data_IF_467172963844
#
_entry.id   IF_467172963844
#
_cell.length_a   1.000
_cell.length_b   1.000
_cell.length_c   1.000
_cell.angle_alpha   90.00
_cell.angle_beta   90.00
_cell.angle_gamma   90.00
#
_symmetry.space_group_name_H-M   'P 1'
#
loop_
_entity.id
_entity.type
_entity.pdbx_description
1 polymer ?
#
# COMPACT_ATOMS: atom_id res chain seq x y z
N UNK A 1 19.25 10.61 -6.78
CA UNK A 1 17.62 10.55 -6.71
C UNK A 1 17.27 9.74 -5.64
N UNK A 2 18.38 8.65 -5.61
CA UNK A 2 17.75 7.18 -4.73
C UNK A 2 18.34 7.93 -2.71
N UNK A 3 19.19 8.69 -3.20
CA UNK A 3 19.50 8.78 -1.73
C UNK A 3 18.31 9.72 -0.72
N UNK A 4 17.51 10.87 -2.04
CA UNK A 4 16.20 11.34 -1.55
C UNK A 4 15.35 10.58 -1.19
N UNK A 5 15.05 9.92 -1.67
CA UNK A 5 13.90 8.90 -1.89
C UNK A 5 13.90 7.96 -0.27
N UNK A 6 15.10 7.66 -0.04
CA UNK A 6 15.25 6.79 1.15
C UNK A 6 15.36 7.66 2.19
N UNK A 7 15.66 8.72 2.50
CA UNK A 7 15.81 9.65 3.27
C UNK A 7 13.84 10.32 3.68
N UNK A 8 12.86 10.45 2.28
CA UNK A 8 11.91 10.71 2.73
C UNK A 8 11.20 8.84 3.11
N UNK A 9 11.54 7.83 3.40
CA UNK A 9 10.51 6.65 3.49
C UNK A 9 11.86 5.89 5.05
N UNK A 10 12.24 6.50 5.57
CA UNK A 10 13.45 5.72 6.35
C UNK A 10 12.98 5.56 7.64
N UNK A 11 11.58 5.38 8.36
CA UNK A 11 11.22 5.94 9.71
C UNK A 11 9.96 4.69 9.73
N UNK A 12 9.92 3.78 10.57
CA UNK A 12 8.52 2.96 10.93
C UNK A 12 7.43 3.84 11.17
N UNK A 13 6.13 3.95 10.92
CA UNK A 13 4.85 4.34 10.98
C UNK A 13 4.27 4.02 12.09
N UNK A 14 3.58 4.58 12.71
CA UNK A 14 3.00 4.37 14.02
C UNK A 14 1.25 4.06 13.77
N UNK A 15 1.04 2.50 13.80
CA UNK A 15 0.02 2.77 14.10
C UNK A 15 -1.35 3.09 14.85
N UNK A 16 -2.05 3.30 14.70
CA UNK A 16 -3.33 4.06 14.96
C UNK A 16 -4.54 3.03 15.00
N UNK A 17 -5.15 2.30 16.15
CA UNK A 17 -6.16 1.78 16.67
C UNK A 17 -8.02 2.19 15.79
N UNK A 18 -8.08 2.45 14.38
CA UNK A 18 -9.33 2.67 13.89
C UNK A 18 -10.07 1.51 13.90
N UNK A 19 -11.01 1.12 14.67
CA UNK A 19 -12.10 -0.05 14.32
C UNK A 19 -13.09 -0.04 13.09
N UNK A 20 -12.64 -0.33 12.32
CA UNK A 20 -14.18 -0.85 11.26
C UNK A 20 -14.44 -1.84 11.40
N UNK A 21 -15.51 -2.04 12.55
CA UNK A 21 -15.59 -3.45 12.92
C UNK A 21 -16.52 -4.37 11.79
N UNK A 22 -17.41 -3.29 11.46
CA UNK A 22 -18.65 -3.93 10.40
C UNK A 22 -17.96 -4.52 9.06
N UNK A 23 -17.07 -3.27 8.72
CA UNK A 23 -16.53 -3.68 6.70
C UNK A 23 -15.14 -5.01 7.56
N UNK A 24 -14.43 -5.23 8.78
CA UNK A 24 -13.60 -6.55 8.39
C UNK A 24 -14.21 -7.44 9.67
N UNK A 25 -15.62 -7.71 8.92
CA UNK A 25 -16.29 -8.61 9.47
C UNK A 25 -16.57 -9.72 8.41
N UNK A 26 -16.76 -8.51 7.23
CA UNK A 26 -16.76 -9.56 5.74
C UNK A 26 -15.13 -10.14 5.29
N UNK A 27 -15.32 -11.43 5.32
CA UNK A 27 -14.31 -12.39 4.60
C UNK A 27 -13.65 -11.58 3.60
N UNK A 28 -14.78 -11.16 2.64
CA UNK A 28 -14.12 -10.69 1.15
C UNK A 28 -13.59 -9.20 1.39
N UNK A 29 -13.59 -8.54 2.53
CA UNK A 29 -13.34 -7.00 2.72
C UNK A 29 -12.06 -7.02 3.81
N UNK A 30 -11.40 -5.97 2.94
CA UNK A 30 -9.77 -5.93 4.15
C UNK A 30 -9.79 -4.53 3.63
N UNK A 31 -9.67 -3.71 5.56
CA UNK A 31 -8.90 -2.18 5.13
C UNK A 31 -7.62 -1.96 5.77
N UNK A 32 -7.83 -1.05 5.65
CA UNK A 32 -6.24 -0.30 7.06
C UNK A 32 -7.00 0.86 7.60
N UNK A 33 -6.98 0.95 8.70
CA UNK A 33 -7.75 1.98 9.73
C UNK A 33 -7.13 3.39 9.38
N UNK A 34 -7.51 4.72 9.18
CA UNK A 34 -7.18 5.46 9.48
C UNK A 34 -5.43 5.91 10.47
N UNK A 35 -4.48 6.21 9.09
CA UNK A 35 -3.00 5.87 9.62
C UNK A 35 -2.88 8.06 9.32
N UNK A 36 -1.72 8.56 10.28
CA UNK A 36 -1.28 9.58 9.86
C UNK A 36 -0.47 9.22 9.30
N UNK A 37 0.17 10.77 8.60
CA UNK A 37 1.38 11.00 7.74
C UNK A 37 1.42 12.66 8.01
N UNK A 38 3.25 12.73 7.58
CA UNK A 38 3.00 14.22 8.25
C UNK A 38 2.66 15.54 7.63
N UNK A 39 1.70 14.81 6.74
CA UNK A 39 0.89 15.76 6.03
C UNK A 39 -0.57 15.90 5.99
N UNK A 40 -1.23 14.89 6.74
CA UNK A 40 -2.65 14.44 6.63
C UNK A 40 -2.88 13.01 7.50
N UNK A 41 -3.81 12.20 6.95
CA UNK A 41 -4.71 11.53 7.12
C UNK A 41 -4.83 10.24 6.59
N UNK A 42 -4.71 9.39 6.29
CA UNK A 42 -5.17 8.74 4.75
C UNK A 42 -5.88 7.17 5.33
N UNK A 43 -6.50 6.28 4.94
CA UNK A 43 -6.97 5.19 4.89
C UNK A 43 -7.53 4.25 3.78
N UNK A 44 -7.56 3.12 4.18
CA UNK A 44 -7.79 2.25 2.49
C UNK A 44 -9.23 1.11 3.30
N UNK A 45 -9.48 0.74 1.91
CA UNK A 45 -10.60 -0.43 2.11
C UNK A 45 -10.46 -1.20 0.58
N UNK A 46 -10.50 -2.30 0.37
CA UNK A 46 -10.48 -3.66 -0.62
C UNK A 46 -11.62 -4.17 -0.46
N UNK A 47 -12.62 -4.57 -1.97
CA UNK A 47 -13.52 -5.92 -1.12
C UNK A 47 -13.30 -6.82 -2.48
N UNK A 48 -13.38 -7.78 -2.40
CA UNK A 48 -12.63 -9.29 -3.38
C UNK A 48 -14.52 -9.57 -4.12
N UNK A 49 -14.50 -8.90 -4.75
CA UNK A 49 -15.33 -9.55 -6.20
C UNK A 49 -15.32 -11.08 -6.81
N UNK A 50 -14.22 -11.38 -7.23
CA UNK A 50 -13.70 -12.51 -7.81
C UNK A 50 -13.29 -13.63 -7.18
N UNK A 51 -13.43 -14.93 -7.46
CA UNK A 51 -13.09 -16.21 -6.77
C UNK A 51 -11.67 -15.81 -6.05
N UNK A 52 -10.21 -15.31 -7.01
CA UNK A 52 -9.04 -14.91 -6.28
C UNK A 52 -9.17 -13.39 -6.55
N UNK A 53 -8.52 -12.76 -5.00
CA UNK A 53 -8.08 -11.47 -5.53
C UNK A 53 -7.87 -10.66 -6.50
N UNK A 54 -7.50 -10.47 -7.32
CA UNK A 54 -6.97 -10.22 -8.29
C UNK A 54 -6.55 -8.52 -8.30
N UNK A 55 -7.37 -7.87 -7.29
CA UNK A 55 -6.96 -6.31 -7.09
C UNK A 55 -5.97 -6.36 -6.23
N UNK A 56 -4.37 -5.58 -6.36
CA UNK A 56 -3.72 -5.64 -5.28
C UNK A 56 -3.65 -4.37 -4.72
N UNK A 57 -3.15 -3.70 -3.53
CA UNK A 57 -3.03 -2.66 -3.34
C UNK A 57 -1.89 -2.25 -2.43
N UNK A 58 -0.76 -1.44 -2.53
CA UNK A 58 0.22 -1.35 -0.83
C UNK A 58 0.11 0.40 -0.94
N UNK A 59 0.34 0.87 0.28
CA UNK A 59 0.64 1.38 1.08
C UNK A 59 2.32 2.15 1.55
N UNK A 60 2.91 2.40 1.22
CA UNK A 60 4.53 2.43 1.76
C UNK A 60 4.33 4.65 3.01
N UNK A 61 4.64 4.49 3.70
CA UNK A 61 4.03 5.32 4.60
C UNK A 61 5.86 5.75 5.24
N UNK A 62 6.24 7.16 4.28
CA UNK A 62 7.80 7.63 4.73
C UNK A 62 7.49 8.83 5.71
N UNK A 63 8.97 9.25 5.96
CA UNK A 63 8.96 10.53 6.98
C UNK A 63 8.09 12.05 5.67
N UNK A 64 8.42 11.97 5.00
CA UNK A 64 7.82 13.16 4.24
C UNK A 64 7.27 12.97 2.68
N UNK A 65 6.83 11.66 2.37
CA UNK A 65 6.12 11.12 1.10
C UNK A 65 5.54 9.91 1.75
N UNK A 66 3.97 10.00 0.81
CA UNK A 66 3.77 8.81 0.59
C UNK A 66 3.04 8.02 -0.32
N UNK A 67 3.69 6.70 -0.61
CA UNK A 67 3.00 5.80 -1.82
C UNK A 67 2.18 5.18 -2.04
N UNK A 68 1.28 5.10 -2.52
CA UNK A 68 0.41 4.20 -3.00
C UNK A 68 0.20 3.78 -4.15
N UNK A 69 -0.36 2.34 -4.15
CA UNK A 69 -0.49 1.57 -5.23
C UNK A 69 -1.52 0.95 -5.41
N UNK A 70 -2.62 1.02 -6.73
CA UNK A 70 -3.38 0.02 -6.71
C UNK A 70 -3.84 -0.48 -7.79
N UNK A 71 -3.83 -1.58 -8.06
CA UNK A 71 -3.16 -2.25 -9.12
C UNK A 71 -4.62 -3.25 -9.56
N UNK A 72 -4.98 -2.93 -10.88
CA UNK A 72 -6.44 -4.14 -11.42
C UNK A 72 -6.00 -5.46 -11.66
N UNK A 73 -5.94 -6.44 -11.20
CA UNK A 73 -5.70 -7.59 -11.44
C UNK A 73 -6.48 -8.24 -12.80
N UNK A 74 -5.86 -9.05 -14.09
CA UNK A 74 -6.78 -9.46 -14.80
C UNK A 74 -6.07 -10.58 -15.52
N UNK A 75 -7.30 -11.64 -15.53
CA UNK A 75 -6.79 -13.02 -16.19
C UNK A 75 -6.14 -14.03 -14.79
N UNK A 76 -6.07 -13.41 -13.58
CA UNK A 76 -5.28 -13.95 -12.75
C UNK A 76 -4.30 -12.96 -11.82
N UNK A 77 -3.99 -13.23 -10.79
CA UNK A 77 -3.22 -11.95 -9.74
C UNK A 77 -1.82 -11.89 -10.28
N UNK A 78 -1.07 -12.64 -10.69
CA UNK A 78 0.27 -13.01 -11.03
C UNK A 78 0.73 -11.88 -11.28
N UNK A 79 0.55 -10.69 -12.04
CA UNK A 79 0.84 -9.21 -12.70
C UNK A 79 0.34 -8.82 -11.66
N UNK A 80 -0.36 -8.41 -11.02
CA UNK A 80 -0.48 -7.54 -9.61
C UNK A 80 0.61 -8.15 -8.54
N UNK A 81 0.39 -8.68 -8.04
CA UNK A 81 1.15 -9.46 -7.20
C UNK A 81 2.89 -9.36 -7.61
N UNK A 82 3.24 -9.51 -8.75
CA UNK A 82 4.49 -9.11 -9.25
C UNK A 82 4.99 -7.50 -8.60
N UNK A 83 3.84 -6.66 -9.43
CA UNK A 83 4.04 -5.31 -8.98
C UNK A 83 3.78 -4.76 -7.56
N UNK A 84 3.49 -5.42 -6.72
CA UNK A 84 3.52 -4.71 -5.32
C UNK A 84 4.75 -5.57 -5.05
N UNK A 85 5.55 -6.88 -5.01
CA UNK A 85 6.65 -6.91 -4.51
C UNK A 85 7.73 -6.11 -5.55
N UNK A 86 7.70 -5.46 -6.42
CA UNK A 86 8.82 -5.26 -6.82
C UNK A 86 9.03 -3.71 -6.89
N UNK A 87 7.25 -2.85 -7.34
CA UNK A 87 7.77 -1.66 -7.74
C UNK A 87 8.22 -0.36 -6.83
N UNK A 88 7.96 -0.85 -5.11
CA UNK A 88 8.62 0.32 -4.80
C UNK A 88 9.71 -0.33 -4.50
N UNK A 89 10.37 -0.95 -4.51
CA UNK A 89 11.87 -1.35 -4.25
C UNK A 89 12.53 -1.25 -5.54
N UNK A 90 12.12 -1.14 -6.80
CA UNK A 90 12.90 -0.44 -7.63
C UNK A 90 12.21 1.22 -8.04
N UNK A 91 11.14 1.67 -7.39
CA UNK A 91 11.27 2.84 -7.09
C UNK A 91 12.41 3.52 -6.62
N UNK A 92 12.70 2.72 -5.45
CA UNK A 92 13.55 3.37 -4.54
C UNK A 92 15.48 2.56 -5.05
N UNK A 93 15.21 1.55 -5.44
CA UNK A 93 16.64 1.11 -6.11
C UNK A 93 17.47 1.96 -7.38
N UNK A 94 16.52 2.50 -8.05
CA UNK A 94 16.84 3.55 -9.51
C UNK A 94 17.60 4.83 -8.44
N UNK A 95 19.47 4.39 -8.32
CA UNK A 95 19.98 4.76 -8.53
C UNK A 95 20.69 4.58 -10.03
N UNK A 96 20.45 4.85 -11.19
CA UNK A 96 21.03 4.70 -12.08
C UNK A 96 22.74 4.74 -12.02
N UNK A 97 23.22 3.81 -12.45
CA UNK A 97 25.05 3.99 -12.74
C UNK A 97 25.13 4.79 -13.42
#
# INVERSE_FOLDING_TARGET
>A
MASFLNNLFGSPYKKYNFKADLFNKDPLAWSRPLVRHHCGEFSMAAVQANKDMEDQSQVEVGTDALFVGVYDGHKGDAASIYIIDHIFTELLSESFH
#
